data_IF_352993848037
#
_entry.id   IF_352993848037
#
_cell.length_a   1.000
_cell.length_b   1.000
_cell.length_c   1.000
_cell.angle_alpha   90.00
_cell.angle_beta   90.00
_cell.angle_gamma   90.00
#
_symmetry.space_group_name_H-M   'P 1'
#
loop_
_entity.id
_entity.type
_entity.pdbx_description
1 polymer ?
#
# COMPACT_ATOMS: atom_id res chain seq x y z
N UNK A 1 -2.93 0.62 17.87
CA UNK A 1 -2.68 1.54 16.64
C UNK A 1 -2.64 0.44 15.77
N UNK A 2 -3.86 1.33 14.89
CA UNK A 2 -4.70 0.12 13.80
C UNK A 2 -4.11 0.82 12.34
N UNK A 3 -3.24 0.20 11.74
CA UNK A 3 -3.29 0.54 10.26
C UNK A 3 -2.34 -0.47 10.06
N UNK A 4 -2.78 -1.29 8.39
CA UNK A 4 -2.02 -2.65 8.32
C UNK A 4 -0.50 -1.66 7.48
N UNK A 5 0.43 -3.02 8.05
CA UNK A 5 1.81 -2.72 8.56
C UNK A 5 2.22 -2.17 6.90
N UNK A 6 1.47 -2.51 6.18
CA UNK A 6 2.15 -2.75 4.66
C UNK A 6 1.84 -1.06 4.20
N UNK A 7 0.53 -0.44 4.78
CA UNK A 7 0.12 1.23 4.02
C UNK A 7 0.97 1.92 5.14
N UNK A 8 1.96 1.46 5.81
CA UNK A 8 3.03 2.52 6.37
C UNK A 8 4.11 2.33 6.10
N UNK A 9 4.61 1.50 5.04
CA UNK A 9 6.20 1.19 4.17
C UNK A 9 6.17 2.73 3.12
N UNK A 10 7.84 3.11 3.07
CA UNK A 10 7.84 3.78 2.20
C UNK A 10 7.76 3.52 0.52
N UNK A 11 6.95 4.27 -0.30
CA UNK A 11 7.18 3.57 -1.54
C UNK A 11 8.51 3.03 -1.89
N UNK A 12 8.37 1.97 -2.70
CA UNK A 12 9.80 1.18 -3.13
C UNK A 12 9.53 0.82 -4.52
N UNK A 13 10.70 1.24 -5.32
CA UNK A 13 10.83 0.93 -7.16
C UNK A 13 11.42 -0.29 -6.70
N UNK A 14 11.73 -0.94 -6.35
CA UNK A 14 12.57 -2.00 -6.66
C UNK A 14 13.56 -1.99 -7.45
N UNK A 15 14.51 -3.16 -7.75
CA UNK A 15 15.88 -2.81 -8.36
C UNK A 15 16.27 -3.18 -9.98
N UNK A 16 14.53 -3.69 -10.34
CA UNK A 16 14.50 -3.30 -11.98
C UNK A 16 14.66 -1.95 -12.26
N UNK A 17 13.93 -2.03 -13.94
CA UNK A 17 14.32 -0.65 -14.63
C UNK A 17 13.01 -0.84 -15.62
N UNK A 18 12.36 -1.01 -15.29
CA UNK A 18 10.88 -1.88 -16.19
C UNK A 18 9.92 -0.02 -15.44
N UNK A 19 9.71 1.16 -16.29
CA UNK A 19 8.84 2.23 -15.12
C UNK A 19 7.49 1.78 -15.24
N UNK A 20 6.72 1.72 -14.33
CA UNK A 20 5.41 1.99 -13.97
C UNK A 20 4.90 2.96 -13.38
N UNK A 21 3.87 3.33 -13.33
CA UNK A 21 3.11 4.43 -12.53
C UNK A 21 2.33 2.86 -11.76
N UNK A 22 2.25 3.57 -10.18
CA UNK A 22 1.90 2.81 -9.47
C UNK A 22 1.26 3.53 -8.17
N UNK A 23 0.40 3.59 -7.28
CA UNK A 23 0.19 4.08 -6.27
C UNK A 23 0.30 3.65 -4.96
N UNK A 24 1.06 4.49 -4.20
CA UNK A 24 1.52 3.96 -2.48
C UNK A 24 0.71 5.07 -1.82
N UNK A 25 0.28 4.46 -0.44
CA UNK A 25 -0.30 5.12 0.66
C UNK A 25 0.69 6.17 1.42
N UNK A 26 0.37 7.23 1.38
CA UNK A 26 1.44 8.38 2.48
C UNK A 26 0.93 8.31 3.37
N UNK A 27 1.11 7.62 4.58
CA UNK A 27 0.58 7.85 6.30
C UNK A 27 0.54 9.35 6.67
N UNK A 28 1.83 10.90 6.32
CA UNK A 28 1.63 11.58 6.45
C UNK A 28 0.72 12.59 6.13
N UNK A 29 -0.18 12.04 4.93
CA UNK A 29 -0.74 12.81 4.74
C UNK A 29 -1.68 12.34 4.32
N UNK A 30 -2.13 11.19 4.87
CA UNK A 30 -3.17 10.12 4.57
C UNK A 30 -4.23 9.64 3.52
N UNK A 31 -2.51 10.10 2.13
CA UNK A 31 -3.54 10.18 0.80
C UNK A 31 -2.89 9.17 -0.18
N UNK A 32 -3.18 8.93 -0.90
CA UNK A 32 -2.81 7.83 -1.94
C UNK A 32 -1.99 8.43 -3.29
N UNK A 33 -0.35 8.90 -3.18
CA UNK A 33 0.15 9.43 -4.14
C UNK A 33 0.81 7.91 -5.04
N UNK A 34 1.43 8.93 -6.42
CA UNK A 34 1.64 7.93 -7.53
C UNK A 34 3.12 8.18 -7.40
N UNK A 35 3.82 6.66 -7.75
CA UNK A 35 5.34 6.52 -7.90
C UNK A 35 5.81 5.88 -8.98
N UNK A 36 6.87 5.71 -9.65
CA UNK A 36 7.65 4.82 -9.91
C UNK A 36 8.23 4.01 -9.71
N UNK A 37 7.40 2.37 -9.99
CA UNK A 37 7.34 1.12 -9.80
C UNK A 37 8.63 0.22 -10.85
N UNK A 38 9.37 0.01 -10.68
CA UNK A 38 10.36 -0.94 -11.61
C UNK A 38 9.96 -1.94 -12.19
N UNK A 39 9.19 -2.62 -12.11
CA UNK A 39 8.44 -3.94 -12.01
C UNK A 39 8.56 -5.21 -11.36
N UNK A 40 9.63 -5.52 -10.66
CA UNK A 40 10.02 -6.10 -10.00
C UNK A 40 10.29 -6.05 -8.08
N UNK A 41 10.00 -7.04 -7.45
CA UNK A 41 10.31 -7.09 -5.88
C UNK A 41 10.01 -5.65 -5.06
N UNK A 42 8.05 -5.71 -5.19
CA UNK A 42 7.40 -4.74 -5.01
C UNK A 42 7.51 -5.54 -2.86
N UNK A 43 7.35 -4.13 -1.93
CA UNK A 43 7.00 -4.35 -0.80
C UNK A 43 5.92 -4.30 -0.16
N UNK A 44 4.60 -3.95 -1.11
CA UNK A 44 2.95 -4.00 -0.59
C UNK A 44 2.80 -2.80 -0.56
N UNK A 45 3.03 -1.64 -0.23
CA UNK A 45 2.71 -0.70 -0.83
C UNK A 45 2.79 0.12 -2.21
N UNK A 46 2.20 -0.53 -2.71
CA UNK A 46 1.95 -0.72 -4.27
C UNK A 46 0.96 -0.93 -4.59
N UNK A 47 -0.33 -0.25 -5.44
CA UNK A 47 -1.34 -0.45 -6.31
C UNK A 47 -0.98 -0.08 -7.61
N UNK A 48 -2.26 -0.79 -7.99
CA UNK A 48 -2.48 -0.21 -9.51
C UNK A 48 -3.59 1.39 -9.76
N UNK A 49 -4.11 1.32 -8.59
CA UNK A 49 -4.77 2.52 -9.11
C UNK A 49 -4.96 3.16 -7.51
N UNK A 50 -4.78 4.35 -7.53
CA UNK A 50 -5.62 5.60 -6.61
C UNK A 50 -6.41 5.30 -5.58
N UNK A 51 -7.66 4.39 -6.31
CA UNK A 51 -8.91 3.82 -5.80
C UNK A 51 -8.65 2.47 -4.90
N UNK A 52 -7.60 1.30 -5.53
CA UNK A 52 -7.66 0.60 -4.79
C UNK A 52 -6.64 0.61 -3.38
N UNK A 53 -5.69 1.91 -3.71
CA UNK A 53 -4.76 2.75 -2.59
C UNK A 53 -5.54 2.49 -1.48
N UNK A 54 -6.64 3.49 -1.74
CA UNK A 54 -7.79 4.44 -0.96
C UNK A 54 -8.28 3.18 0.25
N UNK A 55 -8.97 2.05 -0.59
CA UNK A 55 -9.62 1.09 -0.31
C UNK A 55 -8.97 0.24 0.77
N UNK A 56 -7.65 -0.50 0.13
CA UNK A 56 -6.65 -1.08 1.52
C UNK A 56 -6.69 -0.49 2.26
N UNK A 57 -5.73 1.16 2.35
CA UNK A 57 -5.35 1.26 3.17
C UNK A 57 -5.98 2.80 4.43
N UNK A 58 -7.28 3.35 3.61
CA UNK A 58 -7.91 4.50 4.09
C UNK A 58 -9.20 3.92 4.67
N UNK A 59 -9.26 2.42 4.46
CA UNK A 59 -10.76 2.26 4.91
C UNK A 59 -10.38 1.93 6.96
N UNK A 60 -11.55 2.07 7.44
CA UNK A 60 -11.09 2.00 8.57
C UNK A 60 -11.59 0.19 8.49
N UNK A 61 -10.58 -0.44 8.90
CA UNK A 61 -10.79 -2.05 8.96
C UNK A 61 -12.69 -1.87 9.64
N UNK A 62 -13.46 -2.43 8.70
CA UNK A 62 -14.34 -3.47 10.65
C UNK A 62 -13.36 -4.56 10.66
N UNK A 63 -13.02 -4.50 11.95
CA UNK A 63 -12.49 -5.50 12.26
C UNK A 63 -13.00 -7.01 12.14
N UNK A 64 -12.75 -7.55 10.63
CA UNK A 64 -13.26 -9.32 10.99
C UNK A 64 -12.30 -9.66 12.36
N UNK A 65 -13.11 -10.75 13.08
CA UNK A 65 -12.81 -10.78 14.53
C UNK A 65 -11.69 -11.90 13.86
N UNK A 66 -10.59 -11.61 14.00
CA UNK A 66 -9.77 -12.95 13.52
C UNK A 66 -10.39 -14.35 13.34
N UNK A 67 -10.41 -15.30 12.95
CA UNK A 67 -11.02 -16.64 13.01
C UNK A 67 -9.49 -17.19 13.32
N UNK A 68 -9.74 -17.39 14.90
CA UNK A 68 -8.61 -18.36 15.39
C UNK A 68 -7.95 -17.68 16.41
N UNK A 69 -8.21 -17.39 17.61
CA UNK A 69 -7.73 -17.95 18.80
C UNK A 69 -8.57 -18.67 19.48
N UNK A 70 -8.59 -20.12 19.82
CA UNK A 70 -8.68 -20.58 20.01
C UNK A 70 -7.59 -21.71 21.13
#
# INVERSE_FOLDING_TARGET
>A
PNGWPICRRPPYSGPCRAASTRFYYDAATNTCRQFTYGRCKSNGNNFVSGTACMKACASPIPVSPRPGKA
#
